data_IF_490658235538
#
_entry.id   IF_490658235538
#
_cell.length_a   1.000
_cell.length_b   1.000
_cell.length_c   1.000
_cell.angle_alpha   90.00
_cell.angle_beta   90.00
_cell.angle_gamma   90.00
#
_symmetry.space_group_name_H-M   'P 1'
#
loop_
_entity.id
_entity.type
_entity.pdbx_description
1 polymer ?
#
# COMPACT_ATOMS: atom_id res chain seq x y z
N UNK A 1 -16.02 8.90 12.32
CA UNK A 1 -16.55 9.60 11.17
C UNK A 1 -15.79 8.78 9.99
N UNK A 2 -16.32 8.67 9.13
CA UNK A 2 -15.97 8.38 7.27
C UNK A 2 -15.69 9.72 6.46
N UNK A 3 -14.91 9.34 5.52
CA UNK A 3 -14.79 10.16 4.33
C UNK A 3 -16.25 10.16 3.72
N UNK A 4 -16.68 10.77 2.61
CA UNK A 4 -17.95 10.82 2.13
C UNK A 4 -17.89 9.89 0.53
N UNK A 5 -18.68 9.29 0.41
CA UNK A 5 -19.15 8.39 -0.96
C UNK A 5 -18.20 9.36 -2.11
N UNK A 6 -17.80 9.08 -2.98
CA UNK A 6 -16.87 9.52 -4.40
C UNK A 6 -15.81 10.98 -3.48
N UNK A 7 -15.22 10.64 -2.42
CA UNK A 7 -13.74 11.00 -2.08
C UNK A 7 -12.59 10.27 -2.94
N UNK A 8 -12.89 8.98 -3.22
CA UNK A 8 -11.76 8.30 -3.57
C UNK A 8 -12.60 7.48 -4.52
N UNK A 9 -11.97 7.82 -5.96
CA UNK A 9 -12.25 6.99 -7.37
C UNK A 9 -11.04 6.14 -7.85
N UNK A 10 -11.25 4.76 -7.95
CA UNK A 10 -10.33 3.99 -8.39
C UNK A 10 -9.49 4.33 -9.74
N UNK A 11 -8.70 4.23 -9.79
CA UNK A 11 -8.06 4.65 -11.38
C UNK A 11 -7.31 2.83 -11.61
N UNK A 12 -7.74 3.10 -12.99
CA UNK A 12 -6.81 1.75 -13.62
C UNK A 12 -4.89 1.38 -13.54
N UNK A 13 -4.55 1.03 -13.23
CA UNK A 13 -3.29 0.45 -12.87
C UNK A 13 -2.53 -0.32 -14.20
N UNK A 14 -2.83 -0.31 -15.32
CA UNK A 14 -2.48 -0.97 -16.31
C UNK A 14 -1.06 -0.85 -17.07
N UNK A 15 -0.14 -0.73 -16.04
CA UNK A 15 1.16 -0.58 -16.20
C UNK A 15 2.05 -1.78 -16.19
N UNK A 16 3.12 -1.95 -17.33
CA UNK A 16 3.55 -3.39 -16.65
C UNK A 16 4.40 -3.54 -15.79
N UNK A 17 5.02 -2.51 -14.86
CA UNK A 17 5.61 -2.36 -13.75
C UNK A 17 4.92 -2.41 -12.21
N UNK A 18 3.59 -2.92 -12.34
CA UNK A 18 2.76 -2.76 -11.08
C UNK A 18 2.31 -4.61 -11.51
N UNK A 19 1.85 -4.63 -12.85
CA UNK A 19 2.27 -6.10 -13.10
C UNK A 19 3.10 -6.70 -12.79
N UNK A 20 4.14 -6.62 -13.11
CA UNK A 20 5.63 -7.07 -12.87
C UNK A 20 5.60 -7.40 -11.10
N UNK A 21 5.78 -6.91 -10.33
CA UNK A 21 5.67 -6.92 -8.87
C UNK A 21 4.70 -7.69 -8.31
N UNK A 22 3.05 -7.29 -9.36
CA UNK A 22 2.11 -8.51 -8.20
C UNK A 22 2.65 -9.83 -8.89
N UNK A 23 3.10 -9.93 -10.15
CA UNK A 23 3.36 -11.35 -10.60
C UNK A 23 4.42 -11.96 -9.74
N UNK A 24 5.73 -11.29 -8.94
CA UNK A 24 6.47 -11.48 -8.45
C UNK A 24 6.61 -11.87 -7.07
N UNK A 25 5.42 -10.75 -6.39
CA UNK A 25 4.58 -11.26 -5.54
C UNK A 25 4.00 -12.79 -5.47
N UNK A 26 3.20 -13.04 -6.05
CA UNK A 26 1.92 -14.24 -6.56
C UNK A 26 3.37 -15.43 -6.61
N UNK A 27 4.34 -15.23 -7.61
CA UNK A 27 5.39 -16.48 -7.48
C UNK A 27 6.11 -17.17 -6.68
N UNK A 28 6.34 -15.82 -5.00
CA UNK A 28 6.85 -16.25 -4.13
C UNK A 28 5.53 -16.59 -2.85
N UNK A 29 4.48 -15.77 -2.72
CA UNK A 29 3.45 -15.76 -1.59
C UNK A 29 2.71 -16.69 -2.61
N UNK A 30 2.68 -18.02 -1.93
CA UNK A 30 2.04 -19.43 -2.51
C UNK A 30 0.66 -19.33 -1.51
N UNK A 31 0.69 -18.75 -0.27
CA UNK A 31 -0.92 -19.14 0.10
C UNK A 31 -1.48 -17.24 0.57
N UNK A 32 -0.78 -16.12 0.12
CA UNK A 32 -1.05 -15.14 0.28
C UNK A 32 -1.81 -14.22 -0.84
N UNK A 33 -1.07 -13.04 -1.02
CA UNK A 33 -1.45 -12.19 -1.94
C UNK A 33 -1.00 -11.01 -2.31
N UNK A 34 -1.48 -10.24 -3.67
CA UNK A 34 -0.46 -8.96 -3.55
C UNK A 34 -1.28 -7.95 -4.38
N UNK A 35 -1.77 -6.95 -3.95
CA UNK A 35 -2.70 -5.98 -4.57
C UNK A 35 -1.91 -3.99 -4.51
N UNK A 36 -2.15 -4.23 -5.42
CA UNK A 36 -2.15 -2.61 -6.27
C UNK A 36 -3.08 -1.64 -6.72
N UNK A 37 -3.17 -0.90 -6.35
CA UNK A 37 -4.72 -0.40 -6.47
C UNK A 37 -4.07 1.63 -6.16
N UNK A 38 -4.81 2.49 -7.65
CA UNK A 38 -4.43 3.59 -6.90
C UNK A 38 -5.91 3.91 -7.05
N UNK A 39 -6.37 5.36 -6.50
CA UNK A 39 -7.02 6.48 -6.43
C UNK A 39 -6.83 7.74 -6.33
N UNK A 40 -8.03 8.10 -7.63
CA UNK A 40 -7.94 10.01 -7.20
C UNK A 40 -8.96 9.96 -6.09
N UNK A 41 -7.93 11.21 -5.17
CA UNK A 41 -8.90 11.97 -4.08
C UNK A 41 -9.61 13.24 -4.80
N UNK A 42 -10.70 13.32 -4.64
CA UNK A 42 -11.33 14.54 -5.18
C UNK A 42 -11.95 15.26 -4.22
N UNK A 43 -11.20 15.26 -2.75
CA UNK A 43 -11.14 16.11 -1.87
C UNK A 43 -9.98 16.90 -1.64
N UNK A 44 -9.73 18.03 -1.57
CA UNK A 44 -9.08 19.00 -1.59
C UNK A 44 -8.05 19.26 -0.69
N UNK A 45 -9.36 19.11 0.71
CA UNK A 45 -8.61 18.55 2.71
C UNK A 45 -8.18 18.00 2.79
N UNK A 46 -8.41 16.17 2.35
CA UNK A 46 -7.81 15.06 2.37
C UNK A 46 -6.32 15.59 2.60
N UNK A 47 -5.37 15.99 1.75
CA UNK A 47 -3.72 15.80 2.12
C UNK A 47 -3.54 17.52 3.02
N UNK A 48 -4.58 18.00 3.32
CA UNK A 48 -4.51 18.70 4.52
C UNK A 48 -4.76 18.01 6.15
N UNK A 49 -5.66 17.40 5.75
CA UNK A 49 -5.80 16.39 7.26
C UNK A 49 -4.77 15.14 7.92
N UNK A 50 -3.95 15.21 6.81
CA UNK A 50 -2.83 14.27 7.57
C UNK A 50 -2.21 14.67 8.46
N UNK A 51 -2.39 14.01 9.93
CA UNK A 51 -1.36 13.95 11.14
C UNK A 51 -0.23 14.34 10.66
N UNK A 52 0.40 15.06 11.48
CA UNK A 52 2.18 15.43 11.67
C UNK A 52 2.03 14.49 12.88
N UNK A 53 1.88 13.82 13.35
CA UNK A 53 2.03 12.85 14.50
C UNK A 53 1.20 11.39 14.54
N UNK A 54 2.14 10.54 15.16
CA UNK A 54 1.52 9.01 14.72
C UNK A 54 0.12 8.74 15.69
N UNK A 55 -0.08 9.36 16.97
CA UNK A 55 -1.79 9.48 17.84
C UNK A 55 -2.47 9.60 16.57
N UNK A 56 -2.34 10.63 15.32
CA UNK A 56 -3.05 11.02 14.96
C UNK A 56 -3.55 10.34 13.01
N UNK A 57 -2.27 9.26 12.90
CA UNK A 57 -2.45 8.41 11.77
C UNK A 57 -3.53 7.42 12.20
N UNK A 58 -3.77 7.07 13.17
CA UNK A 58 -4.83 5.54 13.47
C UNK A 58 -6.23 6.17 13.06
N UNK A 59 -6.66 7.64 13.33
CA UNK A 59 -8.08 8.13 12.93
C UNK A 59 -7.82 8.20 11.88
N UNK A 60 -6.90 8.67 10.98
CA UNK A 60 -6.51 9.39 9.43
C UNK A 60 -6.77 8.10 8.84
N UNK A 61 -6.31 6.94 8.97
CA UNK A 61 -6.75 6.12 7.99
C UNK A 61 -7.75 5.21 8.55
N UNK A 62 -8.23 5.04 10.10
CA UNK A 62 -9.35 4.51 10.07
C UNK A 62 -10.60 5.29 9.02
N UNK A 63 -10.50 6.39 9.11
CA UNK A 63 -11.35 7.36 8.17
C UNK A 63 -11.17 7.04 6.64
N UNK A 64 -10.27 6.23 5.79
CA UNK A 64 -9.61 6.05 4.81
C UNK A 64 -10.47 4.91 4.69
N UNK A 65 -10.64 3.85 5.58
CA UNK A 65 -10.89 2.37 5.29
C UNK A 65 -12.14 2.00 5.60
N UNK A 66 -12.86 3.02 6.98
CA UNK A 66 -14.26 2.82 6.90
C UNK A 66 -14.83 3.89 5.48
N UNK A 67 -14.41 4.42 4.32
CA UNK A 67 -15.40 4.74 3.23
C UNK A 67 -15.71 3.94 2.52
N UNK A 68 -16.49 3.90 2.19
CA UNK A 68 -17.25 2.92 0.74
C UNK A 68 -16.84 2.99 -0.38
N UNK A 69 -16.18 3.92 -0.73
CA UNK A 69 -15.27 4.12 -2.15
C UNK A 69 -14.44 2.89 -1.82
N UNK A 70 -13.81 3.02 -0.54
CA UNK A 70 -12.20 2.08 -0.59
C UNK A 70 -12.44 0.45 -0.47
N UNK A 71 -13.78 0.33 0.51
CA UNK A 71 -14.37 -0.89 0.74
C UNK A 71 -15.19 -1.51 -0.64
N UNK A 72 -15.90 -1.12 -1.60
CA UNK A 72 -16.43 -1.58 -2.45
C UNK A 72 -15.22 -1.76 -3.81
N UNK A 73 -14.05 -1.27 -3.17
CA UNK A 73 -13.30 -0.88 -4.90
C UNK A 73 -11.74 -2.11 -4.32
N UNK A 74 -12.27 -2.51 -3.14
CA UNK A 74 -10.96 -3.35 -2.45
C UNK A 74 -11.38 -4.26 -1.35
N UNK A 75 -12.98 -5.33 -2.15
CA UNK A 75 -13.18 -6.22 -1.28
C UNK A 75 -13.02 -7.43 -1.30
N UNK A 76 -11.59 -7.84 -1.85
CA UNK A 76 -10.61 -8.99 -1.19
C UNK A 76 -10.06 -8.74 -0.40
N UNK A 77 -9.91 -7.44 0.25
CA UNK A 77 -9.08 -7.18 1.30
C UNK A 77 -9.78 -7.22 2.26
N UNK A 78 -11.55 -7.41 2.32
CA UNK A 78 -12.56 -8.03 3.55
C UNK A 78 -12.27 -7.02 4.58
N UNK A 79 -12.43 -5.23 4.56
CA UNK A 79 -11.97 -4.74 5.07
C UNK A 79 -13.07 -4.27 6.06
N UNK A 80 -12.84 -4.26 7.20
CA UNK A 80 -13.63 -4.44 8.61
C UNK A 80 -13.97 -3.10 9.10
N UNK A 81 -14.83 -2.38 9.57
CA UNK A 81 -15.59 -1.29 9.71
C UNK A 81 -14.85 -1.20 11.52
N UNK A 82 -14.89 -2.18 12.37
CA UNK A 82 -14.69 -2.04 13.75
C UNK A 82 -13.32 -1.77 14.00
N UNK A 83 -12.93 -1.89 15.73
CA UNK A 83 -11.85 -1.70 16.02
C UNK A 83 -11.00 -2.79 16.64
N UNK A 84 -11.50 -3.91 15.72
CA UNK A 84 -10.63 -4.74 15.96
C UNK A 84 -9.72 -5.11 15.85
N UNK A 85 -8.75 -4.35 14.54
CA UNK A 85 -7.58 -4.34 14.24
C UNK A 85 -6.65 -2.86 14.33
N UNK A 86 -5.81 -2.67 14.91
CA UNK A 86 -5.13 -1.12 14.83
C UNK A 86 -4.15 -1.24 13.39
N UNK A 87 -4.36 0.32 12.72
CA UNK A 87 -3.28 -0.10 11.99
C UNK A 87 -1.84 0.35 11.23
N UNK A 88 -1.32 0.95 12.65
CA UNK A 88 0.10 0.79 13.11
C UNK A 88 0.71 1.10 11.94
N UNK A 89 0.19 2.56 11.18
CA UNK A 89 1.39 2.61 10.03
C UNK A 89 1.78 4.21 10.51
N UNK A 90 3.54 3.77 10.01
CA UNK A 90 4.19 4.87 10.46
C UNK A 90 4.83 5.51 9.26
N UNK A 91 5.30 6.99 9.26
CA UNK A 91 5.83 7.93 8.19
C UNK A 91 7.08 7.37 7.70
N UNK A 92 7.11 7.24 6.12
CA UNK A 92 9.18 6.90 5.72
C UNK A 92 9.15 7.95 5.25
N UNK A 93 10.26 8.39 4.86
CA UNK A 93 11.02 9.26 3.54
C UNK A 93 10.83 8.51 2.50
N UNK A 94 10.07 9.48 1.62
CA UNK A 94 9.70 8.36 -0.02
C UNK A 94 10.98 7.73 -0.63
N UNK A 95 12.06 8.40 -0.29
CA UNK A 95 13.26 7.52 -0.86
C UNK A 95 13.89 6.20 -0.31
N UNK A 96 13.00 5.79 0.92
CA UNK A 96 13.19 4.73 1.17
C UNK A 96 12.20 3.47 0.89
N UNK A 97 10.87 3.48 0.04
CA UNK A 97 10.43 3.42 -0.24
C UNK A 97 10.41 2.24 -1.40
N UNK A 98 11.52 2.38 -2.39
CA UNK A 98 11.42 1.16 -3.36
C UNK A 98 12.83 0.00 -2.76
N UNK A 99 13.50 0.94 -1.50
CA UNK A 99 14.32 0.30 -0.90
C UNK A 99 13.19 -1.14 0.15
N UNK A 100 12.33 -0.43 0.77
CA UNK A 100 11.28 -1.19 1.43
C UNK A 100 10.43 -2.39 0.28
N UNK A 101 9.99 -1.90 -0.62
CA UNK A 101 9.13 -2.99 -1.57
C UNK A 101 10.71 -4.22 -1.72
N UNK A 102 11.75 -3.43 -2.31
CA UNK A 102 12.87 -4.15 -2.65
C UNK A 102 13.08 -5.39 -1.73
N UNK A 103 13.08 -4.61 -0.67
CA UNK A 103 13.24 -6.18 1.02
C UNK A 103 12.39 -6.67 0.78
N UNK A 104 10.76 -6.58 0.97
CA UNK A 104 9.56 -7.54 0.99
C UNK A 104 10.33 -8.39 -0.16
N UNK A 105 10.16 -8.20 -1.49
CA UNK A 105 10.55 -9.54 -2.84
C UNK A 105 11.96 -10.28 -2.30
N UNK A 106 12.89 -9.62 -1.57
CA UNK A 106 13.92 -10.27 -0.93
C UNK A 106 13.60 -11.64 0.13
N UNK A 107 13.35 -10.83 0.91
CA UNK A 107 12.53 -11.89 1.83
C UNK A 107 11.41 -13.24 1.36
N UNK A 108 11.06 -13.03 0.59
CA UNK A 108 10.06 -14.10 -0.04
C UNK A 108 8.79 -14.21 0.79
N UNK A 109 8.19 -15.64 0.08
CA UNK A 109 7.41 -16.00 0.87
C UNK A 109 7.50 -16.97 1.75
N UNK A 110 6.78 -17.36 2.81
CA UNK A 110 7.13 -18.68 3.75
C UNK A 110 7.85 -20.10 3.17
N UNK A 111 7.63 -20.22 1.35
CA UNK A 111 7.97 -21.30 1.13
C UNK A 111 8.78 -21.05 0.06
N UNK A 112 8.17 -20.04 -0.58
CA UNK A 112 9.78 -19.62 -1.61
C UNK A 112 10.32 -18.10 -1.54
N UNK A 113 11.62 -18.29 -1.95
CA UNK A 113 12.21 -16.85 -2.03
C UNK A 113 12.63 -16.40 -3.65
N UNK A 114 12.73 -15.17 -3.33
CA UNK A 114 13.19 -14.74 -5.04
C UNK A 114 14.46 -15.22 -5.66
N UNK A 115 14.37 -16.05 -6.73
CA UNK A 115 15.38 -16.72 -7.17
C UNK A 115 16.43 -15.74 -8.18
N UNK A 116 16.09 -14.84 -8.26
CA UNK A 116 17.00 -13.35 -9.00
C UNK A 116 18.15 -12.88 -8.43
N UNK A 117 18.75 -11.59 -8.96
CA UNK A 117 19.82 -11.29 -8.13
C UNK A 117 18.84 -10.11 -7.27
N UNK A 118 19.75 -9.61 -5.74
CA UNK A 118 18.92 -8.41 -5.54
C UNK A 118 18.89 -7.03 -6.62
N UNK A 119 19.70 -6.51 -7.17
CA UNK A 119 19.61 -5.95 -8.27
C UNK A 119 18.30 -5.64 -9.33
N UNK A 120 17.89 -6.72 -9.11
CA UNK A 120 16.79 -7.07 -9.81
C UNK A 120 15.20 -6.66 -8.90
N UNK A 121 15.11 -6.97 -8.01
CA UNK A 121 14.08 -6.97 -7.06
C UNK A 121 14.04 -5.06 -6.49
N UNK A 122 15.97 -4.84 -6.55
CA UNK A 122 15.72 -3.23 -6.36
C UNK A 122 14.96 -2.12 -8.01
N UNK A 123 15.77 -3.32 -8.82
CA UNK A 123 15.00 -2.15 -10.50
C UNK A 123 13.26 -2.57 -10.17
N UNK A 124 13.23 -3.91 -10.20
CA UNK A 124 11.33 -3.65 -9.89
C UNK A 124 10.47 -2.65 -9.11
N UNK A 125 11.08 -2.48 -7.43
CA UNK A 125 10.48 -1.35 -7.06
C UNK A 125 10.90 0.13 -7.36
N UNK A 126 11.96 0.34 -8.22
CA UNK A 126 11.95 1.37 -8.89
C UNK A 126 11.51 2.20 -9.63
N UNK A 127 10.99 0.61 -10.44
CA UNK A 127 10.29 0.70 -11.79
C UNK A 127 8.82 1.40 -11.17
N UNK A 128 7.92 0.27 -10.50
CA UNK A 128 6.77 1.21 -9.56
C UNK A 128 6.86 2.16 -9.50
N UNK A 129 7.86 2.60 -8.47
CA UNK A 129 7.69 3.68 -7.99
C UNK A 129 7.74 5.15 -8.81
N UNK A 130 8.77 4.71 -10.09
CA UNK A 130 8.58 5.43 -11.12
C UNK A 130 7.36 6.03 -12.08
N UNK A 131 6.90 5.05 -12.13
CA UNK A 131 5.08 4.59 -12.66
C UNK A 131 4.40 5.56 -11.29
N UNK A 132 4.22 5.59 -10.33
CA UNK A 132 3.74 6.16 -9.16
C UNK A 132 3.35 7.60 -9.04
N UNK A 133 4.96 8.06 -8.67
CA UNK A 133 5.58 9.58 -8.82
C UNK A 133 6.50 10.06 -9.56
N UNK A 134 6.80 9.73 -10.51
CA UNK A 134 8.16 10.21 -11.45
C UNK A 134 9.24 10.99 -9.99
N UNK A 135 9.11 11.98 -10.62
CA UNK A 135 10.07 12.82 -9.40
C UNK A 135 9.91 13.81 -8.68
N UNK A 136 8.83 13.83 -8.24
CA UNK A 136 7.59 14.46 -7.14
C UNK A 136 7.76 14.01 -6.20
N UNK A 137 9.48 13.74 -5.57
CA UNK A 137 9.39 13.56 -4.66
C UNK A 137 9.00 14.71 -3.47
N UNK A 138 9.32 15.51 -3.77
CA UNK A 138 8.50 16.08 -2.36
C UNK A 138 7.28 16.73 -2.43
N UNK A 139 6.09 16.43 -3.44
CA UNK A 139 4.65 16.30 -3.07
C UNK A 139 4.21 14.69 -2.42
N UNK A 140 5.22 13.88 -2.18
CA UNK A 140 5.03 12.37 -1.92
C UNK A 140 5.15 12.03 0.05
N UNK A 141 4.30 11.86 0.51
CA UNK A 141 3.74 11.18 1.57
C UNK A 141 4.00 9.64 1.54
N UNK A 142 5.09 9.00 2.59
CA UNK A 142 4.89 7.46 2.01
C UNK A 142 4.79 6.77 3.92
N UNK A 143 3.85 5.83 3.92
CA UNK A 143 3.08 5.21 5.23
C UNK A 143 3.16 3.73 5.30
N UNK A 144 4.18 3.28 6.19
CA UNK A 144 4.53 1.31 5.90
C UNK A 144 3.55 1.20 7.23
N UNK A 145 3.48 -0.30 7.00
CA UNK A 145 2.73 -1.39 8.04
C UNK A 145 2.42 -2.64 7.76
N UNK A 146 3.33 -3.13 8.81
CA UNK A 146 3.61 -4.53 8.93
C UNK A 146 2.64 -5.60 9.96
N UNK A 147 1.06 -5.14 10.07
CA UNK A 147 0.64 -5.00 10.78
C UNK A 147 -0.88 -5.59 10.17
N UNK A 148 -1.53 -6.74 10.56
CA UNK A 148 -3.03 -6.71 9.84
C UNK A 148 -3.81 -5.83 10.37
N UNK A 149 -4.39 -5.38 9.59
CA UNK A 149 -5.31 -4.69 9.66
C UNK A 149 -7.22 -4.80 8.97
N UNK A 150 -7.15 -6.17 8.26
CA UNK A 150 -8.04 -6.67 8.10
C UNK A 150 -7.99 -8.11 8.03
N UNK A 151 -8.91 -9.23 7.63
CA UNK A 151 -8.97 -10.67 7.50
C UNK A 151 -8.71 -11.16 6.40
N UNK A 152 -7.80 -10.30 5.51
CA UNK A 152 -6.65 -10.61 4.50
C UNK A 152 -5.90 -11.29 4.90
N UNK A 153 -4.71 -10.17 5.80
CA UNK A 153 -3.65 -10.44 6.31
C UNK A 153 -3.60 -11.94 7.19
N UNK A 154 -2.60 -12.58 7.74
CA UNK A 154 -2.10 -13.64 8.15
C UNK A 154 -1.97 -13.06 9.80
N UNK A 155 -1.67 -11.90 10.12
CA UNK A 155 -0.65 -11.37 11.08
C UNK A 155 0.69 -12.41 11.12
N UNK A 156 1.35 -12.28 10.54
CA UNK A 156 2.41 -12.69 9.91
C UNK A 156 3.77 -12.18 9.52
N UNK A 157 4.98 -12.36 9.77
CA UNK A 157 5.84 -11.60 9.01
C UNK A 157 6.13 -11.14 7.52
N UNK A 158 5.04 -11.59 6.71
CA UNK A 158 5.35 -11.19 5.27
C UNK A 158 4.04 -9.90 5.16
N UNK A 159 3.16 -10.09 6.22
CA UNK A 159 2.32 -8.99 6.18
C UNK A 159 3.24 -7.63 5.84
N UNK A 160 2.66 -7.28 4.55
CA UNK A 160 3.11 -5.99 4.77
C UNK A 160 2.13 -4.30 3.68
N UNK A 161 2.13 -3.63 3.98
CA UNK A 161 1.50 -2.37 3.24
C UNK A 161 1.71 -1.09 3.86
N UNK A 162 1.77 -0.08 1.76
CA UNK A 162 2.08 1.21 1.92
C UNK A 162 1.55 1.75 1.12
N UNK A 163 1.49 2.93 2.06
CA UNK A 163 0.42 3.91 1.17
C UNK A 163 1.16 4.89 0.44
N UNK A 164 0.91 5.30 -0.62
CA UNK A 164 1.73 6.57 -0.84
C UNK A 164 0.56 7.76 -1.59
N UNK A 165 0.75 9.14 -0.75
CA UNK A 165 -0.11 10.00 -1.00
C UNK A 165 0.74 10.88 -1.60
N UNK A 166 0.64 11.38 -2.83
CA UNK A 166 0.89 12.16 -3.82
C UNK A 166 -0.24 13.35 -3.94
N UNK A 167 -0.02 14.54 -2.94
CA UNK A 167 -0.89 15.51 -2.73
C UNK A 167 -0.79 16.33 -4.28
N UNK A 168 0.10 16.28 -4.96
CA UNK A 168 0.26 17.25 -6.45
C UNK A 168 -0.34 16.39 -7.37
N UNK A 169 -0.71 15.19 -7.33
CA UNK A 169 -1.59 14.49 -8.47
C UNK A 169 -2.75 14.40 -7.84
N UNK A 170 -3.21 14.70 -6.67
CA UNK A 170 -3.87 14.16 -5.83
C UNK A 170 -4.41 12.47 -6.07
N UNK A 171 -3.31 11.83 -5.68
CA UNK A 171 -3.75 10.56 -5.49
C UNK A 171 -2.92 9.81 -4.35
N UNK A 172 -3.87 8.64 -4.58
CA UNK A 172 -3.94 7.36 -3.32
C UNK A 172 -3.07 6.31 -3.66
N UNK A 173 -1.98 5.79 -3.57
CA UNK A 173 -1.51 4.44 -3.90
C UNK A 173 -1.67 3.80 -2.61
N UNK A 174 -2.16 2.58 -2.61
CA UNK A 174 -2.21 1.10 -2.07
C UNK A 174 -1.54 0.10 -2.61
N UNK A 175 -0.44 -0.28 -1.35
CA UNK A 175 0.46 -1.92 -2.05
C UNK A 175 0.00 -2.77 -0.89
N UNK A 176 -0.67 -3.91 -0.65
CA UNK A 176 -0.73 -4.88 0.05
C UNK A 176 -0.09 -5.84 -0.23
N UNK A 177 0.69 -7.09 0.54
CA UNK A 177 1.70 -8.03 0.47
C UNK A 177 0.79 -8.83 1.39
N UNK A 178 0.99 -10.02 1.56
CA UNK A 178 0.99 -10.87 2.90
C UNK A 178 0.92 -12.84 1.67
N UNK A 179 2.04 -13.57 3.23
CA UNK A 179 1.54 -14.63 2.73
C UNK A 179 1.21 -15.46 4.17
N UNK A 180 1.48 -16.84 3.74
CA UNK A 180 1.70 -17.81 5.09
C UNK A 180 2.17 -19.61 4.81
N UNK A 181 2.19 -19.77 5.95
CA UNK A 181 2.47 -21.42 6.26
C UNK A 181 1.28 -22.21 5.87
#
# INVERSE_FOLDING_TARGET
MRWKAGTFEKIETNDSSVEKIINTFKEQNLNGGAIISCFKVHNENFFKEIPHSKDGYEHFFRRIFNSLDIIHNLEELKIHTSEKYKFHFKEHLVVMLDGSIAAQILWGGAYEGFKERPVIAKQLAVNVCQYMFQDRYEDIKVFESYRPWTDWFYDVAWDATWMVLDSKEHKMWLVCATDTD
#
